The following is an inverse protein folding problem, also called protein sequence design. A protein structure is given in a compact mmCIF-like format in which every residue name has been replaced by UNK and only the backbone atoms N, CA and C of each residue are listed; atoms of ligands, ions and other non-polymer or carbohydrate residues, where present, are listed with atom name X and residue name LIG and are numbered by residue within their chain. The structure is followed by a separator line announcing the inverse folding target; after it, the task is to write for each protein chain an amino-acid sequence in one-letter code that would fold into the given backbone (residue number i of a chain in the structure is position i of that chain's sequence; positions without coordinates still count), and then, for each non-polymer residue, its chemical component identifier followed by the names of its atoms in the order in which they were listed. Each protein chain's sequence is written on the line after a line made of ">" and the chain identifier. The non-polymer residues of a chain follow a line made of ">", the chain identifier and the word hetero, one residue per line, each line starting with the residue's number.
data_IF_268157244637
#
_entry.id   IF_268157244637
#
_cell.length_a   1.000
_cell.length_b   1.000
_cell.length_c   1.000
_cell.angle_alpha   90.00
_cell.angle_beta   90.00
_cell.angle_gamma   90.00
#
_symmetry.space_group_name_H-M   'P 1'
#
loop_
_entity.id
_entity.type
_entity.pdbx_description
1 polymer ?
#
# COMPACT_ATOMS: atom_id res chain seq x y z
N UNK A 1 -0.41 -7.87 -7.13
CA UNK A 1 0.25 -6.63 -8.92
C UNK A 1 0.71 -7.63 -9.84
N UNK A 2 -0.23 -7.68 -10.66
CA UNK A 2 0.16 -7.89 -12.46
C UNK A 2 -0.43 -9.37 -12.49
N UNK A 3 -1.37 -9.79 -11.35
CA UNK A 3 -2.48 -10.86 -11.78
C UNK A 3 -3.48 -10.57 -13.05
N UNK A 4 -3.12 -11.72 -13.92
CA UNK A 4 -4.07 -12.21 -14.96
C UNK A 4 -5.92 -12.09 -14.69
N UNK A 5 -6.53 -11.50 -15.14
CA UNK A 5 -8.04 -12.17 -14.66
C UNK A 5 -8.26 -13.66 -14.54
N UNK A 6 -8.89 -14.12 -13.59
CA UNK A 6 -8.90 -15.76 -13.99
C UNK A 6 -10.35 -15.69 -13.12
N UNK A 7 -11.34 -17.43 -13.45
CA UNK A 7 -12.32 -17.30 -13.07
C UNK A 7 -13.08 -17.02 -12.04
N UNK A 8 -12.14 -17.18 -10.99
CA UNK A 8 -12.64 -15.84 -9.29
C UNK A 8 -12.26 -15.05 -9.34
N UNK A 9 -11.37 -14.16 -10.23
CA UNK A 9 -10.79 -12.75 -10.24
C UNK A 9 -11.00 -12.25 -11.49
N UNK A 10 -12.58 -11.45 -11.98
CA UNK A 10 -12.71 -11.23 -13.10
C UNK A 10 -12.06 -9.82 -13.30
N UNK A 11 -11.49 -9.53 -12.62
CA UNK A 11 -10.59 -8.23 -12.61
C UNK A 11 -9.20 -7.89 -12.32
N UNK A 12 -8.11 -8.42 -13.58
CA UNK A 12 -6.78 -8.15 -13.97
C UNK A 12 -6.41 -7.21 -13.19
N UNK A 13 -5.74 -7.37 -11.88
CA UNK A 13 -4.68 -6.72 -10.79
C UNK A 13 -3.48 -6.28 -11.90
N UNK A 14 -3.60 -5.61 -13.08
CA UNK A 14 -2.52 -5.15 -13.55
C UNK A 14 -2.31 -3.08 -13.47
N UNK A 15 -3.36 -2.67 -12.70
CA UNK A 15 -4.05 -1.53 -12.67
C UNK A 15 -3.98 -1.25 -11.04
N UNK A 16 -4.08 -0.46 -10.14
CA UNK A 16 -4.61 -0.04 -8.78
C UNK A 16 -5.60 1.44 -9.52
N UNK A 17 -6.23 1.79 -8.59
CA UNK A 17 -7.46 2.51 -8.40
C UNK A 17 -6.71 3.66 -8.52
N UNK A 18 -5.56 4.02 -8.41
CA UNK A 18 -4.64 5.44 -8.43
C UNK A 18 -3.32 4.91 -9.37
N UNK A 19 -3.49 3.74 -9.93
CA UNK A 19 -2.16 4.10 -10.65
C UNK A 19 -2.26 3.16 -12.19
N UNK A 20 -2.91 3.49 -13.32
CA UNK A 20 -2.98 2.84 -14.42
C UNK A 20 -1.62 1.95 -14.96
N UNK A 21 -0.34 2.24 -14.57
CA UNK A 21 0.56 1.63 -14.95
C UNK A 21 1.43 0.41 -13.91
N UNK A 22 0.04 0.21 -12.82
CA UNK A 22 0.72 -0.30 -11.72
C UNK A 22 1.99 -1.41 -11.53
N UNK A 23 1.58 -2.50 -12.18
CA UNK A 23 2.38 -3.67 -12.83
C UNK A 23 3.99 -3.47 -13.67
N UNK A 24 3.76 -2.41 -14.39
CA UNK A 24 5.27 -1.33 -14.88
C UNK A 24 5.68 -0.79 -13.71
N UNK A 25 4.92 0.17 -12.67
CA UNK A 25 5.17 0.67 -12.05
C UNK A 25 5.80 -0.15 -10.67
N UNK A 26 5.57 -0.82 -10.59
CA UNK A 26 5.85 -1.92 -9.69
C UNK A 26 7.65 -2.67 -9.81
N UNK A 27 7.66 -2.76 -11.28
CA UNK A 27 8.96 -3.55 -11.90
C UNK A 27 8.58 -4.82 -12.42
N UNK A 28 7.37 -5.44 -11.85
CA UNK A 28 6.78 -6.89 -13.04
C UNK A 28 5.25 -6.91 -11.97
N UNK A 29 4.96 -8.90 -11.91
CA UNK A 29 4.07 -9.64 -11.65
C UNK A 29 4.83 -9.00 -10.12
N UNK A 30 3.86 -9.51 -8.82
CA UNK A 30 4.73 -9.06 -7.49
C UNK A 30 3.79 -10.53 -7.04
N UNK A 31 5.01 -11.87 -7.69
CA UNK A 31 4.11 -13.74 -7.34
C UNK A 31 4.01 -13.90 -6.38
N UNK A 32 2.96 -14.31 -5.96
CA UNK A 32 2.27 -15.06 -4.65
C UNK A 32 3.06 -16.00 -3.98
N UNK A 33 3.44 -16.58 -5.07
CA UNK A 33 4.29 -18.02 -4.74
C UNK A 33 5.24 -17.48 -3.73
N UNK A 34 5.05 -18.52 -2.71
CA UNK A 34 6.11 -18.28 -2.07
C UNK A 34 7.57 -19.09 -1.76
N UNK A 35 7.68 -19.68 -3.12
CA UNK A 35 9.10 -20.50 -3.24
C UNK A 35 9.76 -18.98 -4.47
N UNK A 36 9.44 -18.44 -4.78
CA UNK A 36 9.57 -17.19 -6.00
C UNK A 36 9.79 -15.92 -5.38
N UNK A 37 9.97 -15.87 -3.60
CA UNK A 37 10.12 -15.08 -2.88
C UNK A 37 11.73 -15.10 -2.10
N UNK A 38 12.30 -13.99 -1.87
CA UNK A 38 12.97 -13.72 -0.62
C UNK A 38 13.25 -12.42 0.16
N UNK A 39 12.94 -12.68 1.10
CA UNK A 39 13.32 -11.36 2.24
C UNK A 39 11.73 -10.66 1.45
N UNK A 40 10.88 -11.24 1.37
CA UNK A 40 9.57 -10.59 1.29
C UNK A 40 9.39 -9.85 -0.49
N UNK A 41 10.03 -9.93 -0.98
CA UNK A 41 9.87 -9.29 -2.98
C UNK A 41 10.58 -10.37 -3.75
N UNK A 42 9.87 -10.50 -5.20
CA UNK A 42 9.83 -11.58 -5.95
C UNK A 42 11.51 -11.92 -5.64
N UNK A 43 12.02 -12.77 -6.22
CA UNK A 43 13.25 -12.98 -6.62
C UNK A 43 13.91 -12.62 -8.09
N UNK A 44 12.80 -12.09 -9.14
CA UNK A 44 13.62 -11.67 -10.37
C UNK A 44 13.60 -10.29 -10.59
N UNK A 45 13.18 -9.50 -9.76
CA UNK A 45 13.50 -8.15 -9.84
C UNK A 45 13.52 -7.64 -8.25
N UNK A 46 13.99 -6.28 -8.23
CA UNK A 46 14.07 -5.35 -7.04
C UNK A 46 12.53 -4.70 -7.20
N UNK A 47 11.39 -4.64 -6.40
CA UNK A 47 10.66 -4.03 -6.46
C UNK A 47 10.73 -2.28 -6.40
N UNK A 48 10.13 -1.80 -7.53
CA UNK A 48 10.38 -0.19 -7.31
C UNK A 48 9.07 0.92 -7.02
N UNK A 49 8.34 -0.12 -6.43
CA UNK A 49 7.23 0.10 -5.51
C UNK A 49 7.06 -0.75 -4.29
N UNK A 50 6.56 -0.09 -2.76
CA UNK A 50 6.94 -0.57 -1.72
C UNK A 50 6.32 -2.02 -1.75
N UNK A 51 7.26 -3.25 -1.44
CA UNK A 51 6.38 -4.64 -1.79
C UNK A 51 5.12 -4.69 -0.54
N UNK A 52 5.10 -3.50 0.65
CA UNK A 52 4.59 -4.15 1.76
C UNK A 52 3.50 -3.06 1.17
N UNK A 53 2.40 -3.41 0.65
CA UNK A 53 1.18 -2.66 0.20
C UNK A 53 -0.13 -3.51 0.79
N UNK A 54 -0.97 -2.73 0.82
CA UNK A 54 -3.01 -2.90 1.02
C UNK A 54 -3.76 -2.39 0.04
N UNK A 55 -4.86 -3.03 0.02
CA UNK A 55 -6.13 -2.65 0.16
C UNK A 55 -7.06 -2.27 0.35
N UNK A 56 -7.49 -1.12 1.24
CA UNK A 56 -9.26 -0.85 1.44
C UNK A 56 -10.24 -0.44 0.82
N UNK A 57 -11.55 -0.81 0.68
CA UNK A 57 -13.07 -1.01 0.26
C UNK A 57 -13.04 0.77 0.13
N UNK A 58 -12.27 1.96 -0.15
CA UNK A 58 -12.96 2.76 -0.37
C UNK A 58 -11.84 3.58 -1.32
N UNK A 59 -11.98 4.06 -2.56
CA UNK A 59 -11.30 5.07 -3.43
C UNK A 59 -11.84 6.74 -2.80
N UNK A 60 -11.55 7.59 -2.92
CA UNK A 60 -11.62 8.86 -2.60
C UNK A 60 -11.78 9.62 -4.20
N UNK A 61 -11.09 9.39 -5.22
CA UNK A 61 -11.20 9.59 -6.24
C UNK A 61 -11.89 9.07 -7.49
N UNK A 62 -13.27 9.88 -8.18
CA UNK A 62 -13.57 9.40 -8.99
C UNK A 62 -14.00 9.98 -9.96
N UNK A 63 -13.85 9.87 -11.69
CA UNK A 63 -13.64 10.69 -13.06
C UNK A 63 -12.91 11.89 -12.94
N UNK A 64 -11.72 11.76 -12.25
CA UNK A 64 -10.59 12.71 -11.50
C UNK A 64 -10.87 13.99 -10.87
N UNK A 65 -12.05 13.41 -9.99
CA UNK A 65 -12.88 14.46 -8.78
C UNK A 65 -12.51 13.87 -8.15
N UNK A 66 -12.52 14.26 -7.11
CA UNK A 66 -12.97 13.89 -5.23
C UNK A 66 -14.18 13.20 -5.31
N UNK A 67 -14.64 12.00 -4.54
CA UNK A 67 -15.91 11.97 -4.21
C UNK A 67 -16.79 13.04 -2.86
N UNK A 68 -17.97 13.06 -3.61
CA UNK A 68 -18.49 14.34 -2.51
C UNK A 68 -18.19 14.09 -1.15
N UNK A 69 -18.44 12.88 -0.51
CA UNK A 69 -18.17 12.72 0.72
C UNK A 69 -16.68 12.36 1.53
N UNK A 70 -15.53 12.25 0.51
CA UNK A 70 -14.20 12.53 0.56
C UNK A 70 -13.83 13.78 1.73
N UNK A 71 -13.84 15.01 1.69
CA UNK A 71 -14.28 15.93 2.24
C UNK A 71 -14.49 16.10 3.75
N UNK A 72 -15.35 15.05 3.87
CA UNK A 72 -16.24 15.38 4.88
C UNK A 72 -15.97 14.02 6.23
N UNK A 73 -15.55 12.71 4.97
CA UNK A 73 -15.31 11.54 6.20
C UNK A 73 -13.67 11.07 6.44
N UNK A 74 -12.84 11.62 5.16
CA UNK A 74 -11.40 11.59 5.34
C UNK A 74 -10.87 12.74 6.81
N UNK A 75 -10.23 12.34 7.83
CA UNK A 75 -9.64 12.75 8.72
C UNK A 75 -8.67 13.82 8.18
N UNK A 76 -7.80 13.36 7.52
CA UNK A 76 -6.71 14.75 6.88
C UNK A 76 -6.73 14.96 5.51
N UNK A 77 -8.06 14.88 5.11
CA UNK A 77 -8.53 15.56 4.02
C UNK A 77 -7.89 16.90 3.49
N UNK A 78 -7.95 18.06 4.63
CA UNK A 78 -7.78 19.04 4.78
C UNK A 78 -6.03 19.47 4.13
N UNK A 79 -5.25 18.62 5.18
CA UNK A 79 -3.91 18.41 5.16
C UNK A 79 -3.71 18.26 4.36
N UNK A 80 -3.76 16.79 3.45
CA UNK A 80 -3.18 16.25 2.42
C UNK A 80 -3.45 16.94 0.63
N UNK A 81 -4.39 17.58 0.99
CA UNK A 81 -4.82 17.90 -0.31
C UNK A 81 -4.06 18.99 -0.82
N UNK A 82 -3.76 18.68 -2.52
CA UNK A 82 -2.93 19.11 -3.27
C UNK A 82 -3.53 19.66 -4.86
N UNK A 83 -4.37 18.77 -4.90
CA UNK A 83 -5.44 19.64 -6.49
C UNK A 83 -7.03 18.55 -6.31
N UNK A 84 -7.86 18.76 -7.60
CA UNK A 84 -8.69 17.89 -7.60
C UNK A 84 -8.01 16.42 -8.44
N UNK A 85 -8.45 15.45 -8.00
CA UNK A 85 -8.33 14.03 -8.78
C UNK A 85 -6.84 13.23 -8.14
N UNK A 86 -6.14 14.37 -7.13
CA UNK A 86 -5.34 13.61 -6.59
C UNK A 86 -5.62 13.18 -5.26
N UNK A 87 -5.11 11.47 -5.06
CA UNK A 87 -6.61 10.87 -4.08
C UNK A 87 -5.44 11.69 -2.66
N UNK A 88 -6.04 11.83 -1.49
CA UNK A 88 -5.19 12.00 -0.40
C UNK A 88 -5.73 10.39 0.57
N UNK A 89 -6.16 9.93 0.43
CA UNK A 89 -5.72 7.60 0.48
C UNK A 89 -4.26 7.39 0.05
N UNK A 90 -4.45 7.13 -1.25
CA UNK A 90 -2.68 7.14 -1.44
C UNK A 90 -1.83 7.02 -1.03
N UNK A 91 -0.77 6.05 -0.57
CA UNK A 91 0.66 6.01 0.11
C UNK A 91 0.31 6.52 1.73
N UNK A 92 -0.63 6.13 2.04
CA UNK A 92 -0.93 6.92 3.88
C UNK A 92 -0.65 4.88 4.63
N UNK A 93 -0.19 5.33 5.91
CA UNK A 93 0.27 3.90 5.86
C UNK A 93 -1.14 3.24 7.21
N UNK A 94 -0.92 1.79 7.06
CA UNK A 94 -1.50 1.29 8.35
C UNK A 94 -0.79 0.18 8.47
N UNK A 95 -1.17 -0.17 10.15
CA UNK A 95 -0.60 -1.25 10.92
C UNK A 95 -1.81 -2.49 11.01
N UNK A 96 -1.26 -3.78 10.33
CA UNK A 96 -1.74 -5.00 10.23
C UNK A 96 -1.41 -5.71 11.25
N UNK A 97 -2.41 -6.16 12.41
CA UNK A 97 -1.75 -7.35 13.64
C UNK A 97 -2.63 -8.37 13.57
N UNK A 98 -1.66 -9.53 13.78
CA UNK A 98 -2.32 -10.87 13.86
C UNK A 98 -1.37 -11.41 14.75
N UNK A 99 -2.18 -11.48 15.58
CA UNK A 99 -2.04 -12.54 17.21
C UNK A 99 -0.79 -11.13 18.07
N UNK A 100 0.50 -11.78 18.11
CA UNK A 100 1.40 -10.79 18.55
C UNK A 100 2.48 -9.97 17.27
N UNK A 101 2.24 -9.89 16.63
CA UNK A 101 2.54 -9.81 14.83
C UNK A 101 2.06 -8.10 14.53
N UNK A 102 2.77 -7.43 14.37
CA UNK A 102 2.43 -6.26 13.65
C UNK A 102 3.32 -6.01 12.35
N UNK A 103 2.68 -5.87 10.91
CA UNK A 103 3.26 -5.71 9.99
C UNK A 103 2.91 -3.93 9.48
N UNK A 104 3.52 -2.89 9.09
CA UNK A 104 3.22 -2.02 8.15
C UNK A 104 2.81 -2.17 6.69
N UNK A 105 1.90 -1.30 5.91
CA UNK A 105 1.77 -1.35 4.91
C UNK A 105 1.08 -0.33 4.24
N UNK A 106 1.64 0.13 3.13
CA UNK A 106 1.06 1.28 2.02
C UNK A 106 -0.48 1.10 1.60
N UNK A 107 -0.87 1.83 1.68
CA UNK A 107 -2.21 1.71 1.15
C UNK A 107 -2.16 2.17 -0.34
N UNK A 108 -2.09 1.70 -1.35
CA UNK A 108 -1.64 1.72 -2.89
C UNK A 108 -3.26 1.41 -3.61
N UNK A 109 -4.48 0.62 -3.20
CA UNK A 109 -5.26 -0.08 -3.94
C UNK A 109 -6.60 0.04 -3.36
N UNK A 110 -7.65 -0.21 -3.69
CA UNK A 110 -8.83 0.26 -3.26
C UNK A 110 -9.86 -1.05 -3.39
N UNK A 111 -10.41 -2.18 -2.26
CA UNK A 111 -10.68 -3.45 -2.62
C UNK A 111 -10.72 -3.68 -0.99
N UNK A 112 -11.18 -4.87 -0.59
CA UNK A 112 -11.69 -6.03 -1.73
C UNK A 112 -13.74 -5.81 -1.60
N UNK A 113 -14.01 -6.41 -3.25
CA UNK A 113 -15.09 -6.27 -3.68
C UNK A 113 -15.63 -5.15 -4.28
N UNK A 114 -14.88 -3.77 -3.75
CA UNK A 114 -15.95 -2.35 -3.72
C UNK A 114 -14.92 -1.58 -3.21
N UNK A 115 -15.66 -0.26 -3.53
CA UNK A 115 -14.93 1.23 -3.40
C UNK A 115 -15.58 2.12 -2.77
N UNK A 116 -16.40 1.97 -2.21
CA UNK A 116 -17.53 3.05 -1.78
C UNK A 116 -17.60 2.87 -0.09
N UNK A 117 -16.74 1.79 0.52
CA UNK A 117 -17.09 1.92 1.93
C UNK A 117 -16.78 2.71 3.40
N UNK A 118 -16.75 3.67 3.00
CA UNK A 118 -15.85 4.74 3.89
C UNK A 118 -16.10 4.61 5.67
N UNK A 119 -17.78 3.98 5.81
CA UNK A 119 -17.97 3.62 7.14
C UNK A 119 -17.74 2.50 7.92
N UNK A 120 -16.58 1.79 6.79
CA UNK A 120 -15.93 0.87 7.41
C UNK A 120 -14.69 1.27 8.03
N UNK A 121 -13.78 2.43 6.46
CA UNK A 121 -12.83 2.64 6.41
C UNK A 121 -12.28 3.61 7.53
N UNK A 122 -13.37 4.35 7.79
CA UNK A 122 -13.29 5.78 8.56
C UNK A 122 -14.02 5.94 9.63
N UNK A 123 -15.23 5.11 9.68
CA UNK A 123 -15.87 5.17 11.22
C UNK A 123 -15.88 3.67 11.49
N UNK A 124 -16.75 3.35 11.84
CA UNK A 124 -17.26 2.30 13.15
C UNK A 124 -17.91 0.47 12.42
N UNK A 125 -18.55 0.34 10.87
CA UNK A 125 -18.73 -0.28 10.46
C UNK A 125 -17.43 -1.74 10.33
N UNK A 126 -18.43 -2.58 10.47
CA UNK A 126 -17.51 -3.67 10.33
C UNK A 126 -17.66 -3.92 8.60
N UNK A 127 -16.50 -4.78 7.76
CA UNK A 127 -16.88 -5.19 6.63
C UNK A 127 -18.34 -5.79 6.21
N UNK A 128 -18.88 -5.40 5.11
CA UNK A 128 -20.02 -6.11 4.43
C UNK A 128 -19.77 -7.81 4.24
N UNK A 129 -20.21 -8.27 4.20
CA UNK A 129 -20.60 -9.73 3.46
C UNK A 129 -20.20 -9.21 1.48
N UNK A 130 -19.36 -10.65 1.83
CA UNK A 130 -18.91 -10.08 0.08
C UNK A 130 -18.24 -12.61 -0.16
N UNK A 131 -18.48 -11.84 -1.20
CA UNK A 131 -17.94 -13.76 -1.39
C UNK A 131 -16.97 -14.48 -0.12
N UNK A 132 -16.20 -13.45 -0.41
CA UNK A 132 -15.08 -13.89 0.90
C UNK A 132 -15.62 -13.60 2.53
N UNK A 133 -16.46 -14.10 2.90
CA UNK A 133 -17.32 -13.76 3.60
C UNK A 133 -16.69 -12.49 4.92
N UNK A 134 -16.81 -11.57 4.36
CA UNK A 134 -16.73 -10.20 4.22
C UNK A 134 -15.31 -9.71 4.50
N UNK A 135 -14.21 -9.79 3.69
CA UNK A 135 -13.26 -9.25 3.72
C UNK A 135 -13.40 -7.79 3.29
N UNK A 136 -12.51 -7.28 4.04
CA UNK A 136 -12.17 -5.79 4.02
C UNK A 136 -10.96 -5.11 4.33
N UNK A 137 -10.03 -6.30 3.48
CA UNK A 137 -8.82 -5.50 3.63
C UNK A 137 -7.87 -6.54 2.86
N UNK A 138 -7.57 -6.18 1.81
CA UNK A 138 -6.77 -7.25 0.76
C UNK A 138 -5.11 -6.47 0.95
N UNK A 139 -4.19 -7.36 0.82
CA UNK A 139 -2.70 -7.45 1.41
C UNK A 139 -1.89 -8.06 0.50
N UNK A 140 -0.82 -7.47 0.33
CA UNK A 140 0.56 -7.88 -0.67
C UNK A 140 1.08 -9.07 -0.52
N UNK A 141 1.97 -10.24 -1.15
CA UNK A 141 2.34 -11.23 -0.49
C UNK A 141 3.31 -10.71 0.45
N UNK A 142 4.15 -9.84 0.49
CA UNK A 142 5.15 -9.53 1.46
C UNK A 142 4.20 -9.16 2.72
N UNK A 143 3.25 -8.82 3.29
CA UNK A 143 2.34 -8.65 4.10
C UNK A 143 2.57 -9.95 4.75
N UNK A 144 1.48 -10.87 3.66
CA UNK A 144 1.01 -11.81 4.00
C UNK A 144 1.99 -13.02 4.30
N UNK A 145 3.09 -13.21 3.30
CA UNK A 145 4.47 -13.35 4.05
C UNK A 145 4.85 -13.28 5.73
N UNK A 146 5.03 -12.20 5.63
CA UNK A 146 5.52 -11.67 7.35
C UNK A 146 4.47 -11.76 8.36
N UNK A 147 3.29 -11.91 8.14
CA UNK A 147 2.40 -11.98 9.39
C UNK A 147 1.96 -13.69 9.40
N UNK A 148 2.20 -14.20 8.54
CA UNK A 148 1.85 -16.04 7.96
C UNK A 148 0.14 -16.13 8.09
N UNK A 149 -0.45 -15.46 7.45
CA UNK A 149 -1.37 -15.32 6.81
C UNK A 149 -2.30 -16.39 6.03
N UNK A 150 -3.12 -17.18 6.43
CA UNK A 150 -4.19 -18.42 5.33
C UNK A 150 -4.53 -17.31 4.23
N UNK A 151 -4.76 -17.98 3.24
CA UNK A 151 -5.67 -17.11 1.76
C UNK A 151 -6.52 -16.14 2.59
N UNK A 152 -7.88 -16.47 3.77
CA UNK A 152 -8.90 -15.75 4.24
C UNK A 152 -8.23 -15.92 5.72
N UNK A 153 -8.24 -14.74 6.22
CA UNK A 153 -7.76 -14.76 8.00
C UNK A 153 -8.25 -13.06 8.66
N UNK A 154 -8.33 -13.59 9.56
CA UNK A 154 -8.70 -12.02 10.70
C UNK A 154 -7.49 -12.10 11.18
N UNK A 155 -7.61 -10.35 11.20
CA UNK A 155 -6.62 -9.50 11.57
C UNK A 155 -6.90 -8.26 12.04
N UNK A 156 -6.44 -7.34 13.02
CA UNK A 156 -6.85 -6.07 13.25
C UNK A 156 -5.85 -5.29 12.51
N UNK A 157 -6.67 -3.61 12.27
CA UNK A 157 -5.82 -3.00 11.62
C UNK A 157 -6.38 -1.35 11.73
N UNK A 158 -5.04 -0.43 12.17
CA UNK A 158 -5.53 0.81 12.31
C UNK A 158 -4.13 1.98 11.21
N UNK A 159 -5.10 3.42 11.31
CA UNK A 159 -4.11 4.04 10.48
C UNK A 159 -3.41 4.55 11.43
N UNK A 160 -1.84 4.53 10.76
CA UNK A 160 -0.28 4.82 10.94
C UNK A 160 0.02 6.03 10.68
N UNK A 161 0.76 6.77 11.51
CA UNK A 161 0.98 8.04 10.55
C UNK A 161 3.20 7.97 10.33
N UNK A 162 3.60 8.33 8.85
CA UNK A 162 4.88 8.00 8.69
C UNK A 162 6.47 7.82 9.48
N UNK A 163 6.19 8.66 10.08
CA UNK A 163 7.27 9.48 11.52
C UNK A 163 6.89 8.04 12.65
N UNK A 164 5.42 7.58 12.85
CA UNK A 164 5.33 6.48 13.97
C UNK A 164 5.53 4.55 13.39
N UNK A 165 5.40 4.83 12.11
CA UNK A 165 6.14 3.51 11.41
C UNK A 165 7.41 3.25 12.14
N UNK A 166 7.58 1.39 12.88
CA UNK A 166 8.72 1.76 13.45
C UNK A 166 9.63 1.18 12.39
N UNK A 167 11.10 0.49 12.44
CA UNK A 167 12.18 -0.05 11.48
C UNK A 167 11.36 -1.47 11.47
N UNK A 168 11.63 -1.95 9.99
CA UNK A 168 11.44 -3.48 9.66
C UNK A 168 11.33 -3.64 7.94
N UNK A 169 11.13 -4.45 7.43
CA UNK A 169 11.43 -5.15 5.93
C UNK A 169 10.20 -3.93 5.34
N UNK A 170 9.09 -3.37 5.61
CA UNK A 170 8.51 -2.17 4.98
C UNK A 170 9.25 -1.05 4.92
N UNK A 171 10.33 -0.80 5.04
CA UNK A 171 11.28 0.36 4.70
C UNK A 171 11.94 0.15 3.81
N UNK A 172 12.81 -1.44 3.12
CA UNK A 172 13.65 -1.44 2.40
C UNK A 172 13.94 -1.38 1.06
N UNK A 173 12.75 -1.05 0.54
CA UNK A 173 12.38 -0.86 -1.17
C UNK A 173 10.92 -0.26 -1.40
N UNK A 174 11.08 0.48 -2.90
CA UNK A 174 10.25 1.16 -3.60
C UNK A 174 10.47 2.91 -3.51
N UNK A 175 10.44 3.13 -4.74
CA UNK A 175 11.01 4.50 -4.85
C UNK A 175 9.86 5.83 -4.63
N UNK A 176 8.39 4.91 -4.36
CA UNK A 176 7.16 5.57 -3.69
C UNK A 176 6.81 5.68 -1.75
N UNK A 177 8.53 4.84 -1.18
CA UNK A 177 8.52 4.77 0.02
C UNK A 177 9.46 5.41 0.64
N UNK A 178 8.67 6.37 1.66
CA UNK A 178 8.75 7.41 2.48
C UNK A 178 10.64 7.06 3.06
N UNK A 179 11.22 6.29 3.47
CA UNK A 179 12.42 5.81 4.18
C UNK A 179 13.50 5.45 3.54
N UNK A 180 13.07 4.93 2.05
CA UNK A 180 13.75 4.77 0.93
C UNK A 180 14.12 6.39 0.28
N UNK A 181 13.49 7.31 0.55
CA UNK A 181 13.64 8.39 -0.55
C UNK A 181 14.65 9.49 0.82
N UNK A 182 14.26 8.95 2.24
CA UNK A 182 14.96 9.83 2.93
C UNK A 182 16.37 9.36 3.09
N UNK A 183 16.68 7.85 3.07
CA UNK A 183 17.87 7.30 2.92
C UNK A 183 18.74 7.93 1.72
N UNK A 184 18.30 7.96 0.70
CA UNK A 184 18.45 8.36 -0.63
C UNK A 184 19.28 9.93 -0.54
N UNK A 185 17.94 10.83 -0.03
CA UNK A 185 18.86 12.18 0.40
C UNK A 185 19.54 12.12 1.30
N UNK A 186 19.44 11.42 2.26
CA UNK A 186 20.95 11.71 3.31
C UNK A 186 22.55 11.35 2.64
N UNK A 187 22.07 9.91 2.05
CA UNK A 187 23.55 9.16 0.96
C UNK A 187 23.95 10.70 0.48
N UNK A 188 22.92 11.47 -0.74
CA UNK A 188 23.20 12.37 -1.76
C UNK A 188 23.67 13.30 -0.91
N UNK A 189 23.65 13.82 0.71
CA UNK A 189 23.88 15.31 0.71
C UNK A 189 25.07 14.72 1.51
N UNK A 190 25.80 13.35 2.03
CA UNK A 190 26.84 13.08 2.41
C UNK A 190 27.94 12.88 0.91
N UNK A 191 27.67 12.66 0.15
CA UNK A 191 28.33 12.71 -1.05
C UNK A 191 28.86 13.73 -1.56
N UNK A 192 28.15 14.76 -1.52
CA UNK A 192 27.92 16.00 -2.24
C UNK A 192 29.13 16.76 -0.76
N UNK A 193 28.88 16.64 0.25
CA UNK A 193 29.66 16.94 1.67
C UNK A 193 31.37 16.80 1.32
N UNK A 194 31.07 15.09 1.40
CA UNK A 194 32.89 14.90 0.87
C UNK A 194 33.66 15.25 -0.57
N UNK A 195 32.48 15.34 -1.42
CA UNK A 195 33.04 15.72 -3.08
C UNK A 195 33.25 17.33 -2.88
N UNK A 196 32.99 18.22 -2.14
CA UNK A 196 33.34 19.48 -1.82
C UNK A 196 34.17 19.28 -1.18
N UNK A 197 34.50 18.93 0.19
CA UNK A 197 35.95 18.83 0.95
C UNK A 197 37.08 18.29 -0.01
N UNK A 198 37.07 17.20 -0.97
CA UNK A 198 37.81 17.22 -1.74
C UNK A 198 38.87 18.15 -2.49
N UNK A 199 37.94 19.26 -3.26
CA UNK A 199 38.33 19.88 -4.17
C UNK A 199 38.37 21.24 -3.19
N UNK A 200 39.22 21.46 -2.04
CA UNK A 200 39.60 22.29 -1.18
C UNK A 200 40.58 22.34 -0.56
#
# INVERSE_FOLDING_TARGET
>A
IGEQAAGNNPVPNHKSSWDANWTSNYGGFDTPDSSARRNYIPVAFIPRQNPFYCALPYNDVSHGQFKPEAPLVIPWFKQAYTGPGQSVCKGRWIAIRKGNRTCYAQWEDCGPFRTDHFQYVFQNERPKPNLNHGAGLDVSPAVRDYLGLAPTDVTDWQFIEVRDVPPGPWRSYGDNNHFVIARRQTEQSLAKRFSGAAKK
#
